data_IF_848765083749
#
_entry.id   IF_848765083749
#
_cell.length_a   1.000
_cell.length_b   1.000
_cell.length_c   1.000
_cell.angle_alpha   90.00
_cell.angle_beta   90.00
_cell.angle_gamma   90.00
#
_symmetry.space_group_name_H-M   'P 1'
#
loop_
_entity.id
_entity.type
_entity.pdbx_description
1 polymer ?
#
# COMPACT_ATOMS: atom_id res chain seq x y z
N UNK A 1 3.71 16.93 11.21
CA UNK A 1 3.24 15.44 11.75
C UNK A 1 4.42 14.45 11.38
N UNK A 2 4.41 13.37 12.09
CA UNK A 2 4.82 11.86 11.66
C UNK A 2 3.34 10.94 11.92
N UNK A 3 2.48 10.40 10.93
CA UNK A 3 1.68 9.65 11.09
C UNK A 3 2.47 7.99 11.39
N UNK A 4 2.16 7.64 12.78
CA UNK A 4 2.43 6.21 13.19
C UNK A 4 1.98 5.20 12.16
N UNK A 5 3.23 4.57 11.66
CA UNK A 5 3.03 3.16 11.21
C UNK A 5 3.45 1.65 12.00
N UNK A 6 2.37 0.96 11.67
CA UNK A 6 2.34 -0.50 13.12
C UNK A 6 2.91 -0.93 11.38
N UNK A 7 2.02 -2.54 11.79
CA UNK A 7 2.73 -3.56 10.72
C UNK A 7 2.63 -2.68 9.40
N UNK A 8 3.60 -3.56 8.61
CA UNK A 8 3.91 -3.50 7.42
C UNK A 8 3.85 -5.10 6.87
N UNK A 9 3.44 -5.43 5.62
CA UNK A 9 3.88 -6.72 5.73
C UNK A 9 3.08 -7.12 3.88
N UNK A 10 3.98 -7.97 3.03
CA UNK A 10 3.84 -8.45 1.74
C UNK A 10 3.51 -9.96 1.61
N UNK A 11 2.36 -10.54 0.94
CA UNK A 11 2.35 -11.35 0.88
C UNK A 11 2.04 -11.93 -0.82
N UNK A 12 2.89 -13.40 -0.53
CA UNK A 12 3.36 -14.19 -0.18
C UNK A 12 4.95 -13.64 0.05
N UNK A 13 5.90 -13.96 1.15
CA UNK A 13 6.52 -13.29 1.02
C UNK A 13 7.33 -14.71 2.16
N UNK A 14 8.13 -15.08 1.52
CA UNK A 14 8.89 -16.50 2.50
C UNK A 14 10.21 -16.25 3.40
N UNK A 15 11.16 -14.74 2.60
CA UNK A 15 12.24 -14.97 2.81
C UNK A 15 12.58 -13.12 2.28
N UNK A 16 13.19 -12.29 3.08
CA UNK A 16 13.88 -10.92 3.12
C UNK A 16 15.13 -10.69 2.23
N UNK A 17 14.69 -10.00 1.70
CA UNK A 17 13.79 -9.41 1.05
C UNK A 17 13.04 -9.85 0.29
N UNK A 18 11.65 -9.85 0.30
CA UNK A 18 10.87 -10.38 -0.52
C UNK A 18 10.59 -10.44 -1.89
N UNK A 19 10.63 -11.16 -2.49
CA UNK A 19 10.79 -11.26 -3.82
C UNK A 19 9.34 -11.11 -4.47
N UNK A 20 9.06 -9.94 -5.19
CA UNK A 20 7.78 -9.72 -6.38
C UNK A 20 7.70 -11.02 -7.15
N UNK A 21 7.06 -11.64 -7.46
CA UNK A 21 7.10 -12.79 -8.70
C UNK A 21 6.41 -11.86 -9.41
N UNK A 22 6.64 -12.08 -10.80
CA UNK A 22 6.37 -11.62 -11.73
C UNK A 22 4.88 -12.37 -12.78
N UNK A 23 4.21 -12.12 -13.00
CA UNK A 23 2.66 -12.95 -13.37
C UNK A 23 1.24 -13.04 -12.37
N UNK A 24 1.94 -12.85 -10.94
CA UNK A 24 1.28 -13.10 -9.72
C UNK A 24 1.25 -11.77 -9.13
N UNK A 25 0.14 -12.53 -8.38
CA UNK A 25 -0.65 -11.25 -7.05
C UNK A 25 0.35 -11.08 -5.87
N UNK A 26 0.61 -10.08 -6.07
CA UNK A 26 1.00 -9.56 -4.17
C UNK A 26 0.29 -8.56 -3.43
N UNK A 27 -0.09 -9.48 -2.17
CA UNK A 27 -0.86 -8.36 -1.34
C UNK A 27 0.37 -7.45 -0.35
N UNK A 28 -0.37 -6.11 0.06
CA UNK A 28 0.35 -5.39 0.69
C UNK A 28 -0.32 -4.41 1.50
N UNK A 29 -0.15 -5.04 2.94
CA UNK A 29 -0.66 -4.60 3.89
C UNK A 29 0.03 -3.56 4.90
N UNK A 30 -0.52 -2.56 5.09
CA UNK A 30 0.09 -1.05 5.91
C UNK A 30 -0.81 -0.63 7.19
N UNK A 31 -0.35 -1.08 8.45
CA UNK A 31 -1.02 -0.48 9.72
C UNK A 31 -0.71 1.19 10.07
N UNK A 32 -1.65 1.99 10.04
CA UNK A 32 -1.13 3.33 10.23
C UNK A 32 -2.48 4.09 11.58
N UNK A 33 -1.54 5.09 11.40
CA UNK A 33 -2.63 5.95 12.38
C UNK A 33 -2.59 7.62 12.31
N UNK A 34 -3.88 7.97 11.63
CA UNK A 34 -4.11 9.37 11.03
C UNK A 34 -3.87 9.99 12.36
N UNK A 35 -3.59 11.41 12.23
CA UNK A 35 -3.81 12.76 13.11
C UNK A 35 -5.11 13.57 13.31
N UNK A 36 -5.18 13.73 12.10
CA UNK A 36 -6.47 14.02 11.57
C UNK A 36 -7.52 13.35 11.39
N UNK A 37 -9.27 13.95 11.68
CA UNK A 37 -10.08 13.20 11.03
C UNK A 37 -10.85 13.44 9.77
N UNK A 38 -10.15 13.33 8.58
CA UNK A 38 -10.87 13.49 7.48
C UNK A 38 -11.12 12.02 6.59
N UNK A 39 -12.11 12.57 5.46
CA UNK A 39 -12.89 11.89 4.33
C UNK A 39 -11.98 10.88 3.49
N UNK A 40 -12.10 10.92 2.20
CA UNK A 40 -11.60 10.03 1.49
C UNK A 40 -10.83 10.76 0.73
N UNK A 41 -9.80 11.37 0.90
CA UNK A 41 -8.66 12.52 0.38
C UNK A 41 -7.28 12.19 -0.12
N UNK A 42 -6.78 10.87 0.11
CA UNK A 42 -5.57 10.30 -0.05
C UNK A 42 -5.71 9.18 -1.34
N UNK A 43 -4.65 9.72 -2.17
CA UNK A 43 -4.41 8.68 -3.43
C UNK A 43 -3.14 7.79 -2.65
N UNK A 44 -3.53 6.90 -3.27
CA UNK A 44 -2.34 5.33 -2.99
C UNK A 44 -1.21 5.52 -4.27
N UNK A 45 0.07 5.57 -3.98
CA UNK A 45 1.26 5.62 -4.74
C UNK A 45 2.03 4.90 -4.63
N UNK A 46 2.25 4.08 -5.61
CA UNK A 46 3.62 2.94 -5.51
C UNK A 46 4.77 3.23 -6.53
N UNK A 47 6.13 2.70 -5.92
CA UNK A 47 7.01 3.33 -6.67
C UNK A 47 8.16 1.98 -6.71
N UNK A 48 8.74 1.87 -7.93
CA UNK A 48 10.10 0.61 -7.57
C UNK A 48 11.22 1.04 -7.88
N UNK A 49 11.77 1.08 -7.27
CA UNK A 49 13.69 1.88 -7.49
C UNK A 49 14.39 0.85 -8.27
N UNK A 50 14.38 1.15 -9.14
CA UNK A 50 15.69 0.42 -10.19
C UNK A 50 17.01 1.14 -10.69
N UNK A 51 18.12 0.82 -10.08
CA UNK A 51 19.67 1.49 -10.58
C UNK A 51 19.11 2.91 -9.77
N UNK A 52 18.63 3.27 -8.60
CA UNK A 52 18.61 4.52 -8.32
C UNK A 52 17.23 5.27 -9.01
N UNK A 53 16.29 4.47 -9.73
CA UNK A 53 15.49 5.54 -10.38
C UNK A 53 14.03 5.17 -9.69
N UNK A 54 13.50 6.00 -9.01
CA UNK A 54 11.80 5.82 -9.02
C UNK A 54 10.96 5.17 -10.12
N UNK A 55 10.70 4.11 -10.35
CA UNK A 55 9.42 3.90 -11.71
C UNK A 55 8.15 3.65 -10.99
N UNK A 56 7.12 4.69 -11.32
CA UNK A 56 5.69 4.58 -11.05
C UNK A 56 4.99 3.32 -11.31
N UNK A 57 4.33 2.17 -10.32
CA UNK A 57 3.78 1.11 -10.57
C UNK A 57 2.10 1.67 -10.61
N UNK A 58 1.51 2.17 -11.81
CA UNK A 58 -0.06 2.04 -11.52
C UNK A 58 -0.70 0.74 -11.07
N UNK A 59 -1.96 1.31 -10.00
CA UNK A 59 -2.52 0.93 -9.54
C UNK A 59 -4.17 0.69 -10.04
N UNK A 60 -4.86 0.25 -10.33
CA UNK A 60 -5.89 -0.14 -11.17
C UNK A 60 -6.85 0.95 -10.00
N UNK A 61 -6.83 0.81 -8.60
CA UNK A 61 -7.50 1.97 -7.89
C UNK A 61 -7.04 2.14 -7.14
N UNK A 62 -6.59 3.91 -6.99
CA UNK A 62 -5.75 4.29 -6.64
C UNK A 62 -6.35 5.10 -5.27
N UNK A 63 -7.63 4.99 -4.87
CA UNK A 63 -8.04 5.62 -3.72
C UNK A 63 -8.50 4.87 -2.39
N UNK A 64 -7.49 5.16 -1.76
CA UNK A 64 -7.59 5.12 -0.06
C UNK A 64 -9.10 4.00 0.20
N UNK A 65 -9.67 4.65 0.49
CA UNK A 65 -11.01 4.42 1.55
C UNK A 65 -11.87 2.94 1.31
N UNK A 66 -11.31 2.62 -0.38
CA UNK A 66 -12.01 0.93 -1.10
C UNK A 66 -11.21 -0.47 -0.67
N UNK A 67 -10.10 -0.03 0.43
CA UNK A 67 -9.05 -0.82 0.59
C UNK A 67 -8.63 -0.50 2.29
N UNK A 68 -9.34 0.26 2.75
CA UNK A 68 -9.24 -0.07 4.26
C UNK A 68 -9.88 -0.32 4.76
N UNK A 69 -9.74 -0.77 6.17
CA UNK A 69 -10.27 -1.29 7.48
C UNK A 69 -10.00 -0.83 8.48
N UNK A 70 -10.71 0.45 9.78
CA UNK A 70 -11.95 0.48 9.59
C UNK A 70 -12.74 1.32 8.15
N UNK A 71 -13.77 1.25 7.21
CA UNK A 71 -13.90 1.80 6.24
C UNK A 71 -14.17 3.23 6.93
N UNK A 72 -13.28 4.37 5.99
CA UNK A 72 -13.85 5.62 6.03
C UNK A 72 -15.27 6.33 6.35
N UNK A 73 -14.99 7.45 7.60
CA UNK A 73 -13.95 8.12 7.31
C UNK A 73 -12.67 8.05 8.04
N UNK A 74 -12.07 8.30 7.81
CA UNK A 74 -11.03 8.55 9.04
C UNK A 74 -11.25 9.15 10.28
N UNK A 75 -10.65 8.34 11.66
CA UNK A 75 -10.61 9.55 12.93
C UNK A 75 -9.32 9.83 13.31
N UNK A 76 -8.99 10.62 13.80
CA UNK A 76 -7.59 11.12 14.48
C UNK A 76 -7.40 9.93 15.28
N UNK A 77 -6.24 9.47 15.44
CA UNK A 77 -5.40 8.67 16.98
C UNK A 77 -6.46 6.80 16.40
N UNK A 78 -7.43 6.79 15.66
CA UNK A 78 -7.65 5.10 15.75
C UNK A 78 -6.74 4.47 14.22
N UNK A 79 -6.56 3.43 14.90
CA UNK A 79 -5.54 2.67 13.90
C UNK A 79 -6.53 2.20 12.43
N UNK A 80 -6.07 1.84 11.44
CA UNK A 80 -5.95 1.38 10.06
C UNK A 80 -5.29 0.70 9.34
N UNK A 81 -5.93 -0.44 8.70
CA UNK A 81 -5.44 -0.94 8.33
C UNK A 81 -5.83 -1.38 6.34
N UNK A 82 -4.57 -0.44 5.31
CA UNK A 82 -5.32 -0.58 4.38
C UNK A 82 -4.36 -1.97 3.60
N UNK A 83 -5.07 -2.55 2.80
CA UNK A 83 -4.65 -3.98 1.82
C UNK A 83 -5.02 -3.74 0.66
N UNK A 84 -4.32 -4.15 -0.03
CA UNK A 84 -4.38 -3.89 -1.79
C UNK A 84 -3.24 -5.43 -2.42
N UNK A 85 -4.01 -5.39 -3.18
CA UNK A 85 -3.39 -6.73 -4.03
C UNK A 85 -3.03 -6.85 -5.07
N UNK A 86 -2.08 -5.92 -5.69
CA UNK A 86 -1.44 -5.78 -6.98
C UNK A 86 -1.20 -7.20 -7.85
N UNK A 87 -1.35 -6.62 -9.07
CA UNK A 87 -0.55 -7.94 -10.42
C UNK A 87 0.83 -7.21 -10.20
N UNK A 88 1.85 -8.46 -10.54
CA UNK A 88 3.16 -7.77 -10.45
C UNK A 88 3.25 -7.83 -12.11
N UNK A 89 2.99 -7.45 -13.33
CA UNK A 89 3.35 -7.30 -14.68
C UNK A 89 4.55 -8.73 -15.01
N UNK A 90 4.00 -9.30 -15.92
CA UNK A 90 4.80 -10.43 -16.34
C UNK A 90 6.01 -9.71 -17.21
N UNK A 91 5.92 -8.62 -18.01
CA UNK A 91 6.43 -7.70 -18.71
C UNK A 91 6.60 -6.47 -18.49
N UNK A 92 7.89 -5.64 -17.84
CA UNK A 92 7.97 -4.21 -17.49
C UNK A 92 8.18 -3.77 -18.83
N UNK A 93 6.91 -2.83 -19.42
CA UNK A 93 6.73 -1.91 -20.73
C UNK A 93 7.51 -1.02 -20.31
#
# INVERSE_FOLDING_TARGET
STIPVGIVSVEPCTTVPCELRRGTRTSFRIQFQPDETMGSVGQVEVYGVVGGVAVPFTLDTPKMCGNVQPHCPFRAGAWYSYKKSILIASTHS
#
